data_IF_119382987467
#
_entry.id   IF_119382987467
#
_cell.length_a   1.000
_cell.length_b   1.000
_cell.length_c   1.000
_cell.angle_alpha   90.00
_cell.angle_beta   90.00
_cell.angle_gamma   90.00
#
_symmetry.space_group_name_H-M   'P 1'
#
loop_
_entity.id
_entity.type
_entity.pdbx_description
1 polymer ?
#
# COMPACT_ATOMS: atom_id res chain seq x y z
N UNK A 1 -48.65 64.04 -9.29
CA UNK A 1 -48.12 62.40 -9.52
C UNK A 1 -46.68 61.83 -9.08
N UNK A 2 -46.96 61.42 -7.78
CA UNK A 2 -45.69 60.83 -7.06
C UNK A 2 -45.26 59.10 -7.84
N UNK A 3 -43.99 58.64 -8.30
CA UNK A 3 -43.95 57.56 -8.72
C UNK A 3 -42.94 56.90 -7.18
N UNK A 4 -43.30 56.40 -6.94
CA UNK A 4 -42.44 55.33 -5.27
C UNK A 4 -41.57 54.35 -6.73
N UNK A 5 -40.23 54.31 -6.35
CA UNK A 5 -39.27 53.87 -6.44
C UNK A 5 -39.14 52.78 -5.56
N UNK A 6 -39.97 51.29 -5.98
CA UNK A 6 -39.39 50.21 -5.18
C UNK A 6 -37.97 49.86 -5.17
N UNK A 7 -37.10 50.25 -3.75
CA UNK A 7 -35.58 49.69 -3.67
C UNK A 7 -36.08 47.68 -3.56
N UNK A 8 -35.77 47.16 -4.05
CA UNK A 8 -35.70 45.44 -4.48
C UNK A 8 -34.25 45.60 -3.56
N UNK A 9 -34.24 44.82 -2.05
CA UNK A 9 -33.38 44.63 -1.28
C UNK A 9 -32.70 42.99 -1.94
N UNK A 10 -31.90 43.33 -2.75
CA UNK A 10 -31.03 42.22 -3.05
C UNK A 10 -29.89 41.63 -1.83
N UNK A 11 -30.76 40.83 -0.89
CA UNK A 11 -30.08 39.86 0.19
C UNK A 11 -29.44 39.11 -0.53
N UNK A 12 -28.11 39.12 -1.05
CA UNK A 12 -27.26 38.28 -1.18
C UNK A 12 -26.90 37.20 -0.05
N UNK A 13 -27.54 36.19 0.25
CA UNK A 13 -27.31 35.47 1.03
C UNK A 13 -26.48 34.39 0.71
N UNK A 14 -24.90 35.41 1.01
CA UNK A 14 -23.88 34.77 0.28
C UNK A 14 -23.74 33.02 1.47
N UNK A 15 -24.09 31.72 0.71
CA UNK A 15 -23.54 30.75 1.23
C UNK A 15 -22.14 30.43 1.31
N UNK A 16 -21.84 30.85 2.55
CA UNK A 16 -20.95 30.21 2.49
C UNK A 16 -20.43 28.23 2.90
N UNK A 17 -20.01 27.76 1.37
CA UNK A 17 -19.88 26.37 1.66
C UNK A 17 -19.03 26.35 2.61
N UNK A 18 -19.37 25.44 3.69
CA UNK A 18 -18.36 24.78 4.88
C UNK A 18 -17.30 23.90 4.12
N UNK A 19 -16.09 24.42 4.05
CA UNK A 19 -15.14 23.61 4.01
C UNK A 19 -15.45 22.00 4.21
N UNK A 20 -14.72 21.25 3.26
CA UNK A 20 -15.13 19.77 3.21
C UNK A 20 -14.30 19.42 4.55
N UNK A 21 -14.67 18.42 5.14
CA UNK A 21 -14.05 17.94 6.53
C UNK A 21 -12.65 17.25 5.60
N UNK A 22 -11.66 17.29 6.79
CA UNK A 22 -10.89 16.37 6.73
C UNK A 22 -10.65 15.10 5.81
N UNK A 23 -10.06 14.50 5.15
CA UNK A 23 -9.59 12.65 5.21
C UNK A 23 -8.46 12.46 6.02
N UNK A 24 -9.00 11.75 6.84
CA UNK A 24 -7.67 11.07 7.66
C UNK A 24 -6.64 10.02 7.10
N UNK A 25 -6.11 10.18 6.71
CA UNK A 25 -5.09 9.02 6.03
C UNK A 25 -3.61 9.25 7.45
N UNK A 26 -3.23 7.48 7.45
CA UNK A 26 -2.24 7.17 8.17
C UNK A 26 -0.95 6.63 7.59
N UNK A 27 0.35 6.76 7.65
CA UNK A 27 1.28 6.82 7.01
C UNK A 27 2.07 5.81 7.98
N UNK A 28 2.26 4.64 7.34
CA UNK A 28 2.88 3.44 8.42
C UNK A 28 4.52 3.15 7.49
N UNK A 29 5.55 3.66 8.11
CA UNK A 29 6.89 3.29 7.61
C UNK A 29 7.69 3.69 9.10
N UNK A 30 8.82 2.90 8.92
CA UNK A 30 9.94 3.35 9.84
C UNK A 30 11.02 4.05 9.81
N UNK A 31 11.20 4.96 8.48
CA UNK A 31 11.91 5.70 7.90
C UNK A 31 11.09 7.28 8.11
N UNK A 32 11.15 8.12 9.07
CA UNK A 32 10.73 9.55 9.40
C UNK A 32 11.10 10.27 8.58
N UNK A 33 12.15 10.53 7.56
CA UNK A 33 11.91 11.47 6.34
C UNK A 33 10.98 11.12 5.14
N UNK A 34 10.38 9.62 5.21
CA UNK A 34 9.58 9.26 4.28
C UNK A 34 8.13 9.50 4.89
N UNK A 35 7.94 9.61 6.12
CA UNK A 35 6.76 9.97 6.52
C UNK A 35 6.48 11.70 6.22
N UNK A 36 7.32 12.21 6.87
CA UNK A 36 7.77 14.06 6.49
C UNK A 36 7.21 14.25 5.11
N UNK A 37 8.38 13.50 4.01
CA UNK A 37 8.10 13.78 2.68
C UNK A 37 6.34 13.54 2.13
N UNK A 38 6.22 12.55 2.38
CA UNK A 38 4.72 11.79 2.01
C UNK A 38 3.92 13.40 2.39
N UNK A 39 3.79 13.65 4.09
CA UNK A 39 3.29 14.62 4.71
C UNK A 39 2.98 15.90 3.76
N UNK A 40 4.54 16.27 3.84
CA UNK A 40 4.86 17.82 2.85
C UNK A 40 3.85 17.80 1.60
N UNK A 41 4.53 16.23 1.03
CA UNK A 41 3.35 17.07 -0.70
C UNK A 41 2.24 16.70 -0.86
N UNK A 42 1.15 16.10 0.36
CA UNK A 42 0.12 16.14 0.29
C UNK A 42 -0.56 16.29 1.34
N UNK A 43 -0.82 17.70 1.26
CA UNK A 43 -1.56 18.29 2.25
C UNK A 43 -2.94 18.43 1.79
N UNK A 44 -3.14 18.01 0.51
CA UNK A 44 -5.04 18.27 0.04
C UNK A 44 -4.76 16.98 -0.87
N UNK A 45 -5.74 17.03 -1.50
CA UNK A 45 -6.34 15.75 -2.42
C UNK A 45 -7.47 16.20 -3.06
N UNK A 46 -7.45 16.75 -4.09
CA UNK A 46 -9.10 16.99 -4.66
C UNK A 46 -9.88 18.44 -4.12
N UNK A 47 -8.90 19.04 -3.18
CA UNK A 47 -8.80 20.40 -2.45
C UNK A 47 -9.79 20.15 -1.75
N UNK A 48 -9.36 18.87 -0.60
CA UNK A 48 -10.07 18.56 0.15
C UNK A 48 -9.11 18.37 1.22
N UNK A 49 -8.64 18.62 2.76
CA UNK A 49 -7.12 18.99 3.56
C UNK A 49 -7.40 17.25 4.38
N UNK A 50 -6.13 17.31 4.13
CA UNK A 50 -5.77 15.74 4.48
C UNK A 50 -5.03 16.32 6.05
N UNK A 51 -5.89 14.99 7.09
CA UNK A 51 -5.41 14.62 8.67
C UNK A 51 -4.21 13.45 8.03
N UNK A 52 -2.81 13.99 8.68
CA UNK A 52 -2.00 12.68 8.80
C UNK A 52 -1.62 12.10 9.99
N UNK A 53 -2.06 10.83 9.88
CA UNK A 53 -1.88 10.27 11.31
C UNK A 53 -0.90 9.17 10.76
N UNK A 54 0.73 9.16 11.55
CA UNK A 54 1.99 8.44 11.84
C UNK A 54 2.42 7.39 12.33
N UNK A 55 3.10 5.98 12.25
CA UNK A 55 2.91 4.88 12.74
C UNK A 55 4.60 4.68 12.05
N UNK A 56 5.55 4.62 13.29
CA UNK A 56 6.63 3.73 12.99
C UNK A 56 6.43 2.73 13.35
N UNK A 57 6.05 1.60 13.42
CA UNK A 57 5.71 0.24 13.81
C UNK A 57 4.56 0.02 12.87
N UNK A 58 4.10 -1.17 12.89
CA UNK A 58 2.88 -1.97 12.87
C UNK A 58 1.78 -2.36 14.05
N UNK A 59 2.84 -2.39 15.31
CA UNK A 59 2.05 -2.47 16.02
C UNK A 59 1.64 -1.01 16.51
N UNK A 60 2.31 -0.30 16.69
CA UNK A 60 1.78 1.30 16.75
C UNK A 60 0.60 1.94 15.62
N UNK A 61 0.70 1.30 15.05
CA UNK A 61 -0.32 1.64 13.87
C UNK A 61 -1.84 0.68 13.83
N UNK A 62 -1.68 -0.04 14.56
CA UNK A 62 -2.61 -1.46 14.90
C UNK A 62 -3.47 -0.63 16.06
N UNK A 63 -2.43 0.47 17.06
CA UNK A 63 -2.77 0.78 18.35
C UNK A 63 -3.85 2.18 17.94
N UNK A 64 -3.07 2.73 16.90
CA UNK A 64 -3.09 4.18 16.25
C UNK A 64 -5.00 4.23 15.82
N UNK A 65 -4.79 2.99 14.68
CA UNK A 65 -6.34 2.91 14.06
C UNK A 65 -7.41 2.26 14.78
N UNK A 66 -6.99 1.41 16.08
CA UNK A 66 -8.20 1.53 16.93
C UNK A 66 -8.95 2.62 17.78
N UNK A 67 -7.53 3.65 18.19
CA UNK A 67 -7.65 4.70 19.15
C UNK A 67 -8.29 5.68 17.94
N UNK A 68 -8.49 6.21 16.81
CA UNK A 68 -8.52 7.45 15.89
C UNK A 68 -9.82 7.49 15.72
N UNK A 69 -10.62 6.61 15.68
CA UNK A 69 -12.02 7.14 15.15
C UNK A 69 -11.96 6.08 13.33
N UNK A 70 -12.90 7.13 12.75
CA UNK A 70 -12.50 6.80 11.04
C UNK A 70 -11.34 7.36 10.36
N UNK A 71 -10.60 6.12 9.73
CA UNK A 71 -9.35 6.44 8.97
C UNK A 71 -9.75 6.19 7.66
N UNK A 72 -10.00 7.07 6.42
CA UNK A 72 -10.13 7.00 5.02
C UNK A 72 -9.19 6.07 4.49
N UNK A 73 -8.09 6.15 4.71
CA UNK A 73 -6.71 5.21 3.93
C UNK A 73 -5.72 5.06 5.03
N UNK A 74 -4.91 3.94 4.47
CA UNK A 74 -3.73 3.83 5.35
C UNK A 74 -2.52 3.13 4.44
N UNK A 75 -1.21 4.42 4.00
CA UNK A 75 0.11 4.19 3.92
C UNK A 75 0.95 3.19 4.71
N UNK A 76 0.76 1.74 3.70
CA UNK A 76 1.56 0.77 4.82
C UNK A 76 3.15 0.40 3.68
N UNK A 77 4.18 0.49 4.89
CA UNK A 77 5.42 -0.16 4.05
C UNK A 77 5.07 -1.81 4.55
N UNK A 78 5.93 -2.22 3.38
CA UNK A 78 6.23 -3.66 3.93
C UNK A 78 7.70 -4.11 4.25
N UNK A 79 8.81 -3.37 4.71
CA UNK A 79 9.49 -3.64 5.36
C UNK A 79 9.81 -2.51 6.67
N UNK A 80 8.79 -2.63 7.92
CA UNK A 80 8.92 -2.16 8.87
C UNK A 80 9.99 -2.96 9.80
N UNK A 81 10.40 -2.32 11.33
CA UNK A 81 11.40 -2.62 12.03
C UNK A 81 11.00 -3.94 12.97
N UNK A 82 9.59 -4.11 12.98
CA UNK A 82 8.98 -5.08 13.60
C UNK A 82 8.38 -6.28 12.61
N UNK A 83 8.32 -5.78 11.51
CA UNK A 83 7.32 -6.38 10.36
C UNK A 83 8.00 -6.67 9.32
N UNK A 84 8.05 -7.76 8.28
CA UNK A 84 8.80 -7.62 7.35
C UNK A 84 7.73 -8.24 5.92
N UNK A 85 8.23 -7.59 4.90
CA UNK A 85 6.81 -8.72 3.74
C UNK A 85 5.66 -8.45 4.29
N UNK A 86 4.64 -9.05 3.05
CA UNK A 86 3.40 -9.12 3.31
C UNK A 86 2.23 -9.39 4.76
N UNK A 87 3.29 -10.30 5.52
CA UNK A 87 3.11 -10.67 6.90
C UNK A 87 2.25 -8.92 7.89
N UNK A 88 2.55 -8.20 7.59
CA UNK A 88 2.39 -7.00 8.15
C UNK A 88 0.95 -6.85 7.61
N UNK A 89 1.36 -6.91 6.28
CA UNK A 89 -0.68 -6.23 5.91
C UNK A 89 -1.33 -7.31 5.86
N UNK A 90 -1.51 -8.65 6.30
CA UNK A 90 -2.14 -9.48 6.63
C UNK A 90 -2.24 -9.26 8.07
N UNK A 91 -1.57 -8.95 9.09
CA UNK A 91 -1.99 -9.37 10.59
C UNK A 91 -2.59 -7.51 10.96
N UNK A 92 -2.30 -6.56 9.52
CA UNK A 92 -3.10 -5.43 9.54
C UNK A 92 -4.93 -5.92 9.44
N UNK A 93 -4.78 -6.71 8.21
CA UNK A 93 -6.31 -6.18 7.58
C UNK A 93 -7.15 -7.48 8.57
N UNK A 94 -6.69 -8.38 9.08
CA UNK A 94 -7.01 -9.38 9.97
C UNK A 94 -7.39 -8.46 11.38
N UNK A 95 -6.94 -7.69 11.42
CA UNK A 95 -7.59 -6.80 13.68
C UNK A 95 -8.50 -5.65 12.35
N UNK A 96 -7.91 -5.28 10.90
CA UNK A 96 -9.17 -4.24 10.20
C UNK A 96 -9.27 -4.96 8.96
N UNK A 97 -10.44 -5.80 8.68
CA UNK A 97 -10.76 -6.80 7.29
C UNK A 97 -10.89 -5.03 6.95
N UNK A 98 -11.90 -4.29 6.92
CA UNK A 98 -13.04 -3.01 6.16
C UNK A 98 -11.60 -2.03 5.83
N UNK A 99 -10.49 -2.33 6.72
CA UNK A 99 -9.66 -1.13 5.98
C UNK A 99 -8.75 -0.76 4.54
N UNK A 100 -8.79 0.07 3.82
CA UNK A 100 -8.31 0.75 2.92
C UNK A 100 -7.17 0.81 2.99
N UNK A 101 -6.08 -0.03 2.36
CA UNK A 101 -4.66 -0.10 2.68
C UNK A 101 -4.12 -0.46 1.39
N UNK A 102 -3.30 0.73 0.98
CA UNK A 102 -2.32 0.75 0.12
C UNK A 102 -0.80 -0.25 0.58
N UNK A 103 -0.22 -0.40 -0.26
CA UNK A 103 1.08 -0.76 0.30
C UNK A 103 2.09 0.04 -0.27
N UNK A 104 2.51 0.65 0.43
CA UNK A 104 3.69 1.66 -0.15
C UNK A 104 5.30 1.09 0.00
N UNK A 105 6.09 0.63 -0.91
CA UNK A 105 6.86 0.01 -0.63
C UNK A 105 8.06 0.35 -1.46
N UNK A 106 9.76 0.14 -0.94
CA UNK A 106 10.47 0.51 -2.10
C UNK A 106 10.88 -0.87 -2.97
N UNK A 107 10.53 -1.98 -2.97
CA UNK A 107 10.50 -2.77 -3.74
C UNK A 107 9.16 -3.05 -4.41
N UNK A 108 8.99 -2.48 -5.39
CA UNK A 108 8.05 -2.76 -7.15
C UNK A 108 8.05 -4.42 -7.73
N UNK A 109 8.03 -5.19 -6.94
CA UNK A 109 7.67 -6.62 -7.37
C UNK A 109 6.47 -6.77 -7.49
N UNK A 110 6.19 -7.21 -8.64
CA UNK A 110 4.79 -7.30 -9.05
C UNK A 110 4.11 -8.53 -8.52
N UNK A 111 4.86 -9.66 -8.11
CA UNK A 111 4.90 -10.99 -6.97
C UNK A 111 3.72 -9.99 -5.70
N UNK A 112 4.65 -9.10 -5.02
CA UNK A 112 4.03 -8.59 -3.83
C UNK A 112 2.95 -7.69 -4.05
N UNK A 113 3.12 -6.83 -5.54
CA UNK A 113 1.60 -6.42 -5.82
C UNK A 113 0.54 -7.03 -5.90
N UNK A 114 0.47 -8.54 -6.72
CA UNK A 114 -0.44 -9.42 -6.87
C UNK A 114 -0.62 -10.08 -5.88
N UNK A 115 -0.18 -10.46 -4.68
CA UNK A 115 -0.08 -10.96 -3.54
C UNK A 115 -0.84 -10.31 -2.26
N UNK A 116 -0.77 -8.70 -2.43
CA UNK A 116 -1.33 -7.61 -1.46
C UNK A 116 -3.01 -7.49 -2.27
N UNK A 117 -2.85 -7.48 -3.17
CA UNK A 117 -3.98 -7.53 -3.80
C UNK A 117 -5.36 -8.87 -3.45
N UNK A 118 -4.39 -9.88 -3.65
CA UNK A 118 -5.32 -11.21 -3.19
C UNK A 118 -5.50 -11.36 -1.50
N UNK A 119 -4.86 -10.10 -0.67
CA UNK A 119 -5.50 -9.81 0.70
C UNK A 119 -5.98 -9.14 0.58
N UNK A 120 -6.38 -7.47 -0.52
CA UNK A 120 -7.79 -7.21 0.07
C UNK A 120 -7.02 -5.50 -0.19
N UNK A 121 -6.20 -5.48 -0.45
CA UNK A 121 -5.52 -4.21 -0.43
C UNK A 121 -6.10 -2.75 -1.65
N UNK A 122 -6.28 -2.20 -1.01
CA UNK A 122 -7.07 -0.91 -2.27
C UNK A 122 -5.99 -0.42 -3.32
N UNK A 123 -4.32 -0.45 -3.70
CA UNK A 123 -3.62 -0.29 -4.29
C UNK A 123 -2.13 -0.66 -3.99
N UNK A 124 -1.15 -0.44 -4.57
CA UNK A 124 0.52 -0.35 -4.48
C UNK A 124 1.07 0.55 -5.18
N UNK A 125 1.88 1.05 -4.16
CA UNK A 125 2.63 2.38 -4.76
C UNK A 125 4.08 2.06 -4.43
N UNK A 126 5.07 2.52 -5.43
CA UNK A 126 6.61 2.20 -5.12
C UNK A 126 7.14 3.58 -4.56
N UNK A 127 8.00 3.58 -3.22
CA UNK A 127 8.82 4.82 -2.79
C UNK A 127 9.28 5.74 -3.31
N UNK A 128 9.96 5.21 -5.08
CA UNK A 128 10.37 6.02 -5.58
C UNK A 128 9.28 6.34 -6.92
N UNK A 129 8.55 6.00 -6.84
CA UNK A 129 7.56 6.22 -8.12
C UNK A 129 7.21 7.77 -8.03
N UNK A 130 6.61 8.40 -9.13
CA UNK A 130 6.18 9.36 -9.47
C UNK A 130 5.17 10.35 -8.78
N UNK A 131 5.08 10.95 -7.74
CA UNK A 131 4.32 12.03 -7.54
C UNK A 131 2.53 11.87 -7.50
N UNK A 132 2.57 11.56 -8.84
CA UNK A 132 1.10 11.37 -9.27
C UNK A 132 0.49 10.10 -8.94
N UNK A 133 1.11 9.25 -9.05
CA UNK A 133 0.39 7.66 -8.14
C UNK A 133 0.37 7.61 -7.22
N UNK A 134 1.11 8.00 -6.56
CA UNK A 134 0.44 8.22 -5.00
C UNK A 134 -0.83 9.21 -4.86
N UNK A 135 -0.85 10.29 -5.39
CA UNK A 135 -2.01 10.75 -5.74
C UNK A 135 -3.26 10.13 -6.21
N UNK A 136 -2.70 9.27 -7.02
CA UNK A 136 -4.10 8.49 -7.57
C UNK A 136 -4.31 7.62 -6.82
N UNK A 137 -3.57 6.39 -6.26
CA UNK A 137 -4.01 5.73 -5.30
C UNK A 137 -4.04 6.20 -4.07
N UNK A 138 -4.36 7.36 -3.03
CA UNK A 138 -4.78 7.92 -2.28
C UNK A 138 -6.27 8.41 -2.70
N UNK A 139 -6.24 8.63 -3.94
CA UNK A 139 -7.76 9.06 -4.12
C UNK A 139 -8.65 8.45 -4.86
N UNK A 140 -7.95 6.85 -5.03
CA UNK A 140 -8.88 6.14 -5.13
C UNK A 140 -9.52 5.28 -3.85
N UNK A 141 -8.44 5.35 -2.64
CA UNK A 141 -8.84 4.41 -1.81
C UNK A 141 -9.70 5.55 -0.55
N UNK A 142 -9.71 6.64 -0.47
CA UNK A 142 -9.80 8.01 -0.42
C UNK A 142 -11.53 7.92 -0.70
N UNK A 143 -11.82 7.78 -1.82
CA UNK A 143 -13.01 7.83 -2.90
C UNK A 143 -13.51 6.78 -3.52
N UNK A 144 -13.87 5.69 -2.75
CA UNK A 144 -13.68 4.58 -4.18
C UNK A 144 -14.92 4.18 -4.96
N UNK A 145 -15.80 5.33 -4.42
CA UNK A 145 -17.37 5.37 -5.53
C UNK A 145 -16.71 6.84 -6.61
N UNK A 146 -15.44 6.62 -7.60
CA UNK A 146 -15.73 7.69 -8.36
C UNK A 146 -17.01 7.92 -9.12
N UNK A 147 -17.31 9.07 -9.61
CA UNK A 147 -18.46 9.55 -10.19
C UNK A 147 -18.44 8.63 -11.92
N UNK A 148 -19.18 8.77 -12.52
CA UNK A 148 -19.92 8.20 -13.71
C UNK A 148 -18.39 8.50 -14.35
N UNK A 149 -18.27 7.56 -15.52
CA UNK A 149 -16.84 7.65 -16.39
C UNK A 149 -15.57 8.62 -16.09
N UNK A 150 -14.45 6.93 -15.71
CA UNK A 150 -13.35 7.00 -16.82
C UNK A 150 -12.51 6.08 -16.47
N UNK A 151 -12.95 4.48 -17.02
CA UNK A 151 -12.80 3.51 -17.03
C UNK A 151 -12.30 3.08 -18.36
N UNK A 152 -11.18 4.06 -18.88
CA UNK A 152 -10.59 3.47 -20.02
C UNK A 152 -8.95 2.92 -18.98
N UNK A 153 -8.93 1.93 -19.39
CA UNK A 153 -7.83 0.79 -19.06
C UNK A 153 -6.07 1.76 -19.58
N UNK A 154 -5.96 2.55 -19.14
CA UNK A 154 -4.25 3.87 -19.76
C UNK A 154 -3.78 1.97 -20.17
N UNK A 155 -3.24 2.23 -21.30
CA UNK A 155 -2.23 1.20 -22.21
C UNK A 155 -0.63 1.77 -21.55
N UNK A 156 -0.85 2.07 -20.05
CA UNK A 156 0.78 2.37 -19.74
C UNK A 156 1.44 0.95 -19.79
N UNK A 157 1.28 -0.23 -20.12
CA UNK A 157 1.94 -1.54 -19.95
C UNK A 157 3.19 -1.70 -20.82
N UNK A 158 3.79 -0.65 -21.27
CA UNK A 158 4.91 -0.21 -21.97
C UNK A 158 6.80 -0.09 -21.45
N UNK A 159 6.27 0.15 -20.27
CA UNK A 159 7.50 -0.02 -19.06
C UNK A 159 7.81 -1.24 -17.98
N UNK A 160 6.99 -2.21 -18.27
CA UNK A 160 7.10 -3.28 -17.34
C UNK A 160 8.49 -3.79 -18.06
N UNK A 161 9.55 -4.69 -16.63
CA UNK A 161 10.23 -5.40 -17.08
C UNK A 161 9.82 -6.77 -18.06
N UNK A 162 10.65 -7.18 -18.68
CA UNK A 162 9.86 -8.60 -19.23
C UNK A 162 10.24 -9.68 -18.41
N UNK A 163 9.04 -9.96 -17.67
CA UNK A 163 8.65 -11.43 -16.27
C UNK A 163 9.66 -12.70 -16.89
N UNK A 164 10.12 -13.28 -15.87
CA UNK A 164 10.66 -14.73 -16.67
C UNK A 164 9.12 -15.38 -17.04
N UNK A 165 9.68 -16.20 -17.82
CA UNK A 165 8.64 -17.36 -18.89
C UNK A 165 7.27 -17.24 -17.89
N UNK A 166 6.09 -17.38 -18.56
CA UNK A 166 4.85 -18.17 -18.08
C UNK A 166 4.83 -19.20 -16.95
N UNK A 167 5.89 -20.01 -17.71
CA UNK A 167 6.28 -21.25 -16.67
C UNK A 167 6.75 -21.06 -14.93
N UNK A 168 7.37 -19.57 -14.83
CA UNK A 168 7.57 -19.29 -13.30
C UNK A 168 6.39 -19.12 -13.13
N UNK A 169 5.48 -18.62 -13.54
CA UNK A 169 4.23 -18.60 -12.63
C UNK A 169 3.40 -19.26 -12.18
N UNK A 170 3.47 -20.71 -12.99
CA UNK A 170 2.73 -21.69 -13.10
C UNK A 170 3.58 -22.47 -11.66
N UNK A 171 4.92 -22.81 -11.36
CA UNK A 171 5.23 -23.15 -10.92
C UNK A 171 5.26 -22.27 -9.42
N UNK A 172 5.36 -21.00 -9.33
CA UNK A 172 5.03 -20.37 -8.12
C UNK A 172 3.74 -20.09 -7.30
N UNK A 173 2.38 -20.68 -9.06
CA UNK A 173 1.01 -21.00 -8.13
C UNK A 173 0.85 -22.00 -7.42
N UNK A 174 1.89 -23.26 -8.06
CA UNK A 174 1.92 -24.55 -7.01
C UNK A 174 2.19 -24.21 -5.03
N UNK A 175 2.84 -23.44 -5.52
CA UNK A 175 3.60 -23.23 -4.27
C UNK A 175 2.69 -23.27 -3.37
N UNK A 176 2.94 -24.06 -1.58
CA UNK A 176 2.07 -23.79 -0.48
C UNK A 176 1.96 -22.70 -0.16
N UNK A 177 0.85 -22.17 0.86
CA UNK A 177 0.85 -20.98 1.55
C UNK A 177 2.18 -20.42 2.53
N UNK A 178 2.79 -21.72 2.98
CA UNK A 178 4.00 -21.14 3.86
C UNK A 178 5.35 -21.24 2.88
N UNK A 179 5.38 -21.81 1.51
CA UNK A 179 6.30 -21.65 1.03
C UNK A 179 6.32 -20.29 0.01
N UNK A 180 5.13 -19.69 0.01
CA UNK A 180 4.54 -18.30 -0.22
C UNK A 180 5.16 -17.30 0.27
N UNK A 181 4.89 -17.25 1.67
CA UNK A 181 5.73 -16.28 2.63
C UNK A 181 7.08 -16.89 2.59
N UNK A 182 7.77 -17.61 2.98
CA UNK A 182 8.91 -17.92 2.95
C UNK A 182 9.56 -16.97 1.63
N UNK A 183 9.03 -17.43 0.43
CA UNK A 183 9.67 -16.85 -0.95
C UNK A 183 9.59 -14.97 -0.63
N UNK A 184 8.56 -14.81 -0.23
CA UNK A 184 8.26 -12.90 -0.24
C UNK A 184 9.52 -12.62 0.92
N UNK A 185 9.70 -13.08 2.08
CA UNK A 185 10.76 -12.56 3.01
C UNK A 185 12.23 -12.69 2.18
N UNK A 186 12.51 -14.22 1.45
CA UNK A 186 13.68 -14.13 0.72
C UNK A 186 13.96 -13.34 -0.75
N UNK A 187 12.56 -12.74 -1.67
CA UNK A 187 12.73 -11.71 -2.33
C UNK A 187 12.87 -9.98 -1.65
N UNK A 188 12.45 -10.01 -0.36
CA UNK A 188 12.47 -8.61 0.45
C UNK A 188 14.12 -8.59 1.10
N UNK A 189 14.57 -9.67 0.34
CA UNK A 189 16.01 -9.87 1.00
C UNK A 189 16.50 -10.02 2.84
N UNK A 190 15.62 -10.49 3.36
CA UNK A 190 15.65 -11.20 4.81
C UNK A 190 16.47 -12.30 4.62
N UNK A 191 17.84 -12.46 5.69
CA UNK A 191 18.18 -13.20 5.59
C UNK A 191 17.54 -14.31 6.41
N UNK A 192 17.88 -15.54 6.46
CA UNK A 192 17.57 -16.91 6.83
C UNK A 192 17.56 -16.31 8.53
N UNK A 193 17.96 -16.14 9.07
CA UNK A 193 18.17 -15.38 10.70
C UNK A 193 16.55 -14.77 11.03
N UNK A 194 16.57 -13.73 9.60
CA UNK A 194 15.37 -12.39 9.94
C UNK A 194 14.15 -13.72 9.82
N UNK A 195 13.87 -14.45 8.70
CA UNK A 195 13.55 -15.23 8.44
C UNK A 195 12.29 -16.17 9.20
N UNK A 196 13.33 -16.78 10.30
CA UNK A 196 13.40 -17.71 10.86
C UNK A 196 12.30 -16.90 12.46
N UNK A 197 13.59 -15.32 12.87
CA UNK A 197 12.57 -15.14 13.52
C UNK A 197 11.16 -14.30 13.55
N UNK A 198 10.73 -14.09 11.69
CA UNK A 198 9.35 -13.77 11.93
C UNK A 198 8.41 -14.66 11.60
N UNK A 199 8.82 -15.48 11.32
CA UNK A 199 7.98 -16.80 10.95
C UNK A 199 7.49 -18.13 12.29
N UNK A 200 8.96 -17.24 13.08
CA UNK A 200 8.57 -18.09 14.37
C UNK A 200 9.37 -19.69 14.11
N UNK A 201 9.49 -20.08 12.88
CA UNK A 201 10.26 -21.56 12.56
C UNK A 201 11.95 -21.46 13.09
N UNK A 202 12.31 -22.82 13.46
CA UNK A 202 13.68 -22.85 13.25
C UNK A 202 15.03 -22.33 12.14
N UNK A 203 15.99 -22.08 12.43
CA UNK A 203 16.84 -21.73 11.20
C UNK A 203 16.92 -22.86 10.29
N UNK A 204 16.76 -23.97 10.94
CA UNK A 204 16.84 -25.60 10.28
C UNK A 204 15.83 -25.72 9.27
N UNK A 205 14.79 -25.62 9.83
CA UNK A 205 13.15 -25.10 9.44
C UNK A 205 13.42 -24.65 7.95
N UNK A 206 13.96 -23.16 7.78
CA UNK A 206 13.80 -22.17 7.24
C UNK A 206 14.61 -22.61 5.66
N UNK A 207 16.07 -22.81 6.60
CA UNK A 207 17.03 -23.39 5.31
C UNK A 207 16.45 -24.27 4.10
N UNK A 208 15.35 -25.39 4.87
CA UNK A 208 15.12 -26.53 4.13
C UNK A 208 13.80 -26.16 3.07
N UNK A 209 13.09 -24.82 3.76
CA UNK A 209 12.29 -24.24 3.24
C UNK A 209 13.12 -23.54 1.53
N UNK A 210 13.76 -22.61 1.96
CA UNK A 210 14.77 -22.03 0.89
C UNK A 210 15.20 -22.68 -0.05
N UNK A 211 15.72 -24.34 0.41
CA UNK A 211 16.08 -24.94 -0.42
C UNK A 211 14.86 -25.48 -1.31
N UNK A 212 14.02 -26.13 -0.81
CA UNK A 212 12.54 -26.49 -1.86
C UNK A 212 12.14 -25.74 -2.40
N UNK A 213 12.42 -24.16 -1.92
CA UNK A 213 11.87 -23.18 -3.76
C UNK A 213 12.71 -23.01 -4.42
N UNK A 214 14.42 -22.91 -4.13
CA UNK A 214 15.18 -22.87 -5.23
C UNK A 214 14.93 -24.74 -6.19
N UNK A 215 14.51 -25.15 -5.43
CA UNK A 215 14.19 -26.31 -6.29
C UNK A 215 12.68 -26.38 -7.35
N UNK A 216 11.99 -26.21 -6.38
CA UNK A 216 10.55 -26.44 -6.88
C UNK A 216 10.68 -25.08 -8.44
N UNK A 217 10.89 -23.66 -8.06
CA UNK A 217 11.03 -22.61 -8.97
C UNK A 217 12.48 -23.07 -9.80
N UNK A 218 13.37 -24.20 -10.04
CA UNK A 218 14.34 -24.29 -11.01
C UNK A 218 15.24 -23.58 -10.76
N UNK A 219 15.94 -22.73 -9.83
CA UNK A 219 16.65 -21.61 -9.84
C UNK A 219 17.89 -22.25 -9.02
N UNK A 220 19.03 -21.84 -9.32
CA UNK A 220 20.64 -22.16 -8.30
C UNK A 220 20.89 -21.78 -7.06
N UNK A 221 20.54 -20.67 -7.47
CA UNK A 221 21.11 -19.94 -5.69
C UNK A 221 19.98 -18.95 -5.14
N UNK A 222 19.72 -18.33 -4.16
CA UNK A 222 18.85 -17.24 -3.73
C UNK A 222 19.43 -15.89 -4.74
N UNK A 223 20.53 -15.59 -4.62
CA UNK A 223 20.64 -14.40 -5.35
C UNK A 223 20.54 -14.48 -6.79
N UNK A 224 20.29 -15.47 -7.71
CA UNK A 224 19.81 -16.02 -8.67
C UNK A 224 18.07 -15.73 -8.54
N UNK A 225 17.53 -16.07 -7.88
CA UNK A 225 15.95 -16.04 -7.46
C UNK A 225 16.03 -15.03 -7.17
N UNK A 226 16.64 -13.86 -6.60
CA UNK A 226 16.13 -12.60 -6.46
C UNK A 226 16.24 -12.03 -7.73
N UNK A 227 17.35 -12.13 -8.12
CA UNK A 227 16.95 -11.63 -9.64
C UNK A 227 16.49 -11.62 -10.83
N UNK A 228 15.41 -12.62 -10.75
CA UNK A 228 14.90 -12.66 -11.92
C UNK A 228 13.57 -12.37 -11.36
N UNK A 229 13.20 -12.25 -10.04
CA UNK A 229 11.86 -11.43 -9.51
C UNK A 229 12.14 -9.31 -9.22
N UNK A 230 13.20 -8.93 -10.13
CA UNK A 230 14.40 -7.68 -9.59
C UNK A 230 13.64 -7.04 -11.32
#
# INVERSE_FOLDING_TARGET
MSASIEATDFSASSMLAAAPAPRRVLVVDDHELVRYGVKTLYTELQGVPIEWLEAASLQEAIELYAQSGEIDAVLLDLNLADCKGLQGLRLFMQAYPKARVAVFSGTQDEFVVRQARALGEGGSVGKGTVTSEIRETLTALIWPSGGPETRTPSPSSALFPRFPSSAMYDRVAELGSRHLEILELVLSGCTNQEISNSTHLSLGTIKNYVSSLLLALDVKSRSHLISLFR
#
